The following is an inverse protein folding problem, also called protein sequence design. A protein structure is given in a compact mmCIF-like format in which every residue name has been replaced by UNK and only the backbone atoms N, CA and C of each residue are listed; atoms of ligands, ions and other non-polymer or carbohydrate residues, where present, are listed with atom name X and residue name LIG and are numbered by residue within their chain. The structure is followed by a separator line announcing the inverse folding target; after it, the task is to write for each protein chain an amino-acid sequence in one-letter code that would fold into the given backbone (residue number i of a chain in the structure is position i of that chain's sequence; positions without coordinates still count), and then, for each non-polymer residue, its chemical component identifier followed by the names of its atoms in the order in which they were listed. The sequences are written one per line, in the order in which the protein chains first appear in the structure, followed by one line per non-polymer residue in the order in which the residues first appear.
data_IF_181725768757
#
_entry.id   IF_181725768757
#
_cell.length_a   1.000
_cell.length_b   1.000
_cell.length_c   1.000
_cell.angle_alpha   90.00
_cell.angle_beta   90.00
_cell.angle_gamma   90.00
#
_symmetry.space_group_name_H-M   'P 1'
#
loop_
_entity.id
_entity.type
_entity.pdbx_description
1 polymer ?
#
# COMPACT_ATOMS: atom_id res chain seq x y z
N UNK A 1 -24.86 61.30 30.80
CA UNK A 1 -23.80 60.01 30.12
C UNK A 1 -23.73 59.18 30.58
N UNK A 2 -24.14 57.61 29.62
CA UNK A 2 -23.90 56.69 29.53
C UNK A 2 -24.28 56.30 28.29
N UNK A 3 -23.71 56.14 27.09
CA UNK A 3 -24.37 55.83 25.70
C UNK A 3 -23.40 55.06 24.81
N UNK A 4 -21.92 55.12 24.93
CA UNK A 4 -20.46 55.09 24.19
C UNK A 4 -20.09 53.76 24.87
N UNK A 5 -20.45 52.87 25.43
CA UNK A 5 -19.99 51.16 25.47
C UNK A 5 -20.22 50.40 25.17
N UNK A 6 -21.64 50.01 24.45
CA UNK A 6 -22.03 48.92 24.13
C UNK A 6 -22.12 48.69 22.87
N UNK A 7 -21.30 49.54 21.66
CA UNK A 7 -21.27 48.98 20.77
C UNK A 7 -19.73 48.67 20.03
N UNK A 8 -18.64 48.85 20.96
CA UNK A 8 -17.40 48.38 20.51
C UNK A 8 -17.72 46.59 21.13
N UNK A 9 -18.22 45.67 21.37
CA UNK A 9 -18.86 44.14 21.76
C UNK A 9 -18.71 43.74 20.87
N UNK A 10 -19.89 43.88 19.93
CA UNK A 10 -20.24 43.31 19.09
C UNK A 10 -19.20 43.49 17.05
N UNK A 11 -18.68 44.23 17.79
CA UNK A 11 -17.67 44.09 16.46
C UNK A 11 -16.54 43.03 16.78
N UNK A 12 -16.04 42.40 17.80
CA UNK A 12 -15.13 41.76 18.03
C UNK A 12 -15.80 40.04 17.79
N UNK A 13 -16.74 39.98 18.13
CA UNK A 13 -17.19 38.34 17.80
C UNK A 13 -17.76 38.11 16.54
N UNK A 14 -17.63 39.30 15.58
CA UNK A 14 -18.09 38.87 13.98
C UNK A 14 -16.43 38.68 13.16
N UNK A 15 -15.23 38.30 14.17
CA UNK A 15 -13.75 38.35 13.26
C UNK A 15 -13.42 37.18 14.25
N UNK A 16 -14.17 36.14 14.97
CA UNK A 16 -13.58 34.77 15.19
C UNK A 16 -14.17 33.68 14.08
N UNK A 17 -15.14 34.01 13.37
CA UNK A 17 -15.92 33.06 12.33
C UNK A 17 -15.19 32.90 11.19
N UNK A 18 -14.05 33.46 10.45
CA UNK A 18 -13.18 32.96 9.34
C UNK A 18 -12.40 31.78 9.55
N UNK A 19 -12.53 31.04 10.19
CA UNK A 19 -12.11 29.54 10.39
C UNK A 19 -12.38 29.35 8.73
N UNK A 20 -11.14 29.11 8.43
CA UNK A 20 -10.67 28.11 6.76
C UNK A 20 -11.49 27.19 6.82
N UNK A 21 -12.78 27.55 6.22
CA UNK A 21 -13.39 26.48 4.92
C UNK A 21 -12.84 25.24 4.87
N UNK A 22 -12.64 24.26 5.52
CA UNK A 22 -12.06 22.86 5.58
C UNK A 22 -12.92 22.09 4.85
N UNK A 23 -12.48 22.17 3.43
CA UNK A 23 -13.17 22.11 2.16
C UNK A 23 -13.46 20.30 2.74
N UNK A 24 -14.73 20.43 2.51
CA UNK A 24 -15.41 18.94 3.06
C UNK A 24 -14.72 17.82 2.83
N UNK A 25 -14.63 16.93 2.79
CA UNK A 25 -14.16 15.07 2.47
C UNK A 25 -15.13 14.73 1.65
N UNK A 26 -15.05 14.16 0.08
CA UNK A 26 -15.53 13.72 -0.39
C UNK A 26 -16.61 12.55 0.07
N UNK A 27 -18.28 12.72 0.15
CA UNK A 27 -18.69 11.89 1.39
C UNK A 27 -18.58 10.28 0.53
N UNK A 28 -17.96 10.30 -0.24
CA UNK A 28 -17.95 9.07 -0.66
C UNK A 28 -16.84 7.98 0.26
N UNK A 29 -15.57 8.81 -0.10
CA UNK A 29 -14.31 8.76 0.59
C UNK A 29 -14.33 8.14 1.87
N UNK A 30 -14.96 9.26 2.85
CA UNK A 30 -15.93 9.20 3.99
C UNK A 30 -16.99 7.94 4.17
N UNK A 31 -17.47 7.48 3.24
CA UNK A 31 -18.25 6.08 3.07
C UNK A 31 -16.72 4.63 3.06
N UNK A 32 -15.90 5.02 2.15
CA UNK A 32 -15.03 4.08 2.10
C UNK A 32 -14.21 3.92 3.53
N UNK A 33 -14.02 5.20 3.72
CA UNK A 33 -13.25 5.18 5.37
C UNK A 33 -13.88 4.46 6.51
N UNK A 34 -14.91 5.02 6.66
CA UNK A 34 -15.72 4.11 7.97
C UNK A 34 -15.64 2.83 7.18
N UNK A 35 -15.98 1.92 6.03
CA UNK A 35 -16.06 0.56 5.78
C UNK A 35 -14.84 -0.34 6.08
N UNK A 36 -13.71 0.56 5.69
CA UNK A 36 -12.22 -0.13 5.87
C UNK A 36 -12.16 -0.25 7.40
N UNK A 37 -12.35 1.04 8.44
CA UNK A 37 -12.08 0.61 9.63
C UNK A 37 -13.08 -0.66 10.33
N UNK A 38 -14.24 0.02 10.17
CA UNK A 38 -14.98 -1.55 10.66
C UNK A 38 -15.08 -3.09 10.28
N UNK A 39 -14.06 -3.47 8.83
CA UNK A 39 -14.64 -4.37 8.70
C UNK A 39 -13.25 -4.94 7.97
N UNK A 40 -12.01 -4.33 7.86
CA UNK A 40 -10.77 -4.56 7.26
C UNK A 40 -9.38 -4.76 8.16
N UNK A 41 -9.92 -3.73 9.04
CA UNK A 41 -8.35 -3.46 10.12
C UNK A 41 -8.98 -4.05 11.22
N UNK A 42 -7.86 -5.38 11.46
CA UNK A 42 -8.04 -5.87 12.66
C UNK A 42 -7.65 -5.04 14.00
N UNK A 43 -7.42 -6.15 14.44
CA UNK A 43 -7.54 -5.06 16.54
C UNK A 43 -5.88 -4.93 16.39
N UNK A 44 -4.65 -5.83 15.35
CA UNK A 44 -3.64 -5.54 15.50
C UNK A 44 -2.95 -4.04 14.80
N UNK A 45 -4.23 -3.68 14.10
CA UNK A 45 -3.92 -2.43 13.13
C UNK A 45 -3.31 -2.80 11.77
N UNK A 46 -3.44 -3.99 11.35
CA UNK A 46 -3.07 -4.58 9.99
C UNK A 46 -4.59 -4.81 8.99
N UNK A 47 -4.36 -4.08 7.81
CA UNK A 47 -5.85 -4.74 6.78
C UNK A 47 -5.57 -6.08 6.46
N UNK A 48 -6.37 -6.52 6.47
CA UNK A 48 -7.18 -7.69 5.74
C UNK A 48 -7.43 -7.40 3.90
N UNK A 49 -7.21 -8.44 3.86
CA UNK A 49 -7.64 -8.71 2.45
C UNK A 49 -9.35 -8.87 1.93
N UNK A 50 -9.86 -9.49 2.84
CA UNK A 50 -10.94 -9.91 2.58
C UNK A 50 -12.13 -9.76 3.43
N UNK A 51 -13.48 -9.92 3.58
CA UNK A 51 -13.75 -10.62 4.69
C UNK A 51 -14.15 -11.74 5.00
N UNK A 52 -13.43 -12.22 6.04
CA UNK A 52 -13.43 -13.80 6.73
C UNK A 52 -12.57 -13.97 8.28
N UNK A 53 -12.98 -15.42 8.81
CA UNK A 53 -12.00 -15.44 9.70
C UNK A 53 -9.97 -15.59 9.49
N UNK A 54 -9.39 -15.09 10.76
CA UNK A 54 -8.47 -14.66 10.59
C UNK A 54 -7.77 -16.30 11.08
N UNK A 55 -6.52 -16.25 10.16
CA UNK A 55 -5.94 -17.85 10.22
C UNK A 55 -5.67 -18.22 11.82
N UNK A 56 -5.67 -19.56 12.45
CA UNK A 56 -5.43 -19.75 13.72
C UNK A 56 -4.26 -20.34 13.65
N UNK A 57 -3.12 -20.22 14.74
CA UNK A 57 -2.13 -21.14 15.09
C UNK A 57 -1.80 -22.53 14.23
N UNK A 58 -2.72 -23.35 14.21
CA UNK A 58 -2.60 -24.35 13.89
C UNK A 58 -2.67 -23.98 12.28
N UNK A 59 -3.06 -23.02 11.32
CA UNK A 59 -3.66 -22.75 10.28
C UNK A 59 -2.12 -22.17 9.81
N UNK A 60 -1.16 -22.05 10.30
CA UNK A 60 -0.24 -21.22 9.82
C UNK A 60 0.75 -21.96 10.13
N UNK A 61 0.51 -23.03 11.14
CA UNK A 61 1.92 -24.06 11.53
C UNK A 61 2.08 -25.14 10.48
N UNK A 62 0.83 -25.39 9.94
CA UNK A 62 0.60 -26.48 9.12
C UNK A 62 0.60 -25.46 7.14
N UNK A 63 0.63 -24.49 7.01
CA UNK A 63 0.87 -23.50 5.92
C UNK A 63 -0.26 -24.02 4.96
N UNK A 64 -1.35 -23.63 6.28
CA UNK A 64 -2.98 -23.99 5.36
C UNK A 64 -3.51 -22.54 5.32
N UNK A 65 -4.03 -22.09 3.57
CA UNK A 65 -4.29 -23.10 2.99
C UNK A 65 -3.18 -23.32 1.94
N UNK A 66 -2.03 -22.69 1.94
CA UNK A 66 -0.70 -22.51 1.95
C UNK A 66 0.50 -22.13 2.80
N UNK A 67 1.72 -22.16 2.31
CA UNK A 67 2.71 -21.26 3.09
C UNK A 67 3.18 -20.38 2.85
N UNK A 68 2.50 -19.80 1.82
CA UNK A 68 2.38 -18.46 1.28
C UNK A 68 1.30 -17.20 1.82
N UNK A 69 0.48 -18.09 2.23
CA UNK A 69 -1.19 -17.41 3.10
C UNK A 69 -1.97 -16.83 1.84
N UNK A 70 -1.67 -17.26 0.62
CA UNK A 70 -2.33 -16.86 -0.29
C UNK A 70 -3.44 -17.65 -0.57
N UNK A 71 -5.12 -16.79 -0.22
CA UNK A 71 -6.30 -17.03 -0.20
C UNK A 71 -6.69 -16.86 1.31
N UNK A 72 -5.90 -16.58 1.83
CA UNK A 72 -6.42 -16.37 3.73
C UNK A 72 -6.82 -14.87 3.93
N UNK A 73 -7.18 -14.51 4.43
CA UNK A 73 -7.62 -13.07 4.93
C UNK A 73 -6.40 -12.02 5.19
N UNK A 74 -5.30 -12.82 5.37
CA UNK A 74 -3.78 -12.01 5.64
C UNK A 74 -2.62 -12.22 4.91
N UNK A 75 -3.30 -12.18 3.39
CA UNK A 75 -2.10 -12.38 2.28
C UNK A 75 -1.43 -11.14 2.12
N UNK A 76 -1.83 -10.29 2.11
CA UNK A 76 -1.12 -8.26 1.79
C UNK A 76 -1.25 -7.72 2.69
N UNK A 77 -0.87 -8.33 4.10
CA UNK A 77 -1.56 -7.03 5.12
C UNK A 77 -0.44 -5.89 5.34
N UNK A 78 0.63 -5.98 5.11
CA UNK A 78 1.76 -5.07 5.15
C UNK A 78 1.68 -4.17 3.99
N UNK A 79 1.40 -4.80 2.84
CA UNK A 79 0.88 -3.97 1.12
C UNK A 79 0.20 -2.91 1.73
N UNK A 80 -0.93 -3.64 1.80
CA UNK A 80 -2.31 -2.53 1.92
C UNK A 80 -2.27 -1.28 2.78
N UNK A 81 -1.67 -2.21 4.63
CA UNK A 81 -1.54 -1.44 5.48
C UNK A 81 -0.54 -0.10 4.92
N UNK A 82 0.59 -0.82 4.21
CA UNK A 82 1.69 0.40 4.28
C UNK A 82 1.07 1.36 3.33
N UNK A 83 0.53 1.00 2.07
CA UNK A 83 -0.76 2.57 0.85
C UNK A 83 -1.25 2.57 1.28
N UNK A 84 -2.05 2.08 2.64
CA UNK A 84 -2.99 2.81 2.96
C UNK A 84 -3.32 3.75 4.44
N UNK A 85 -1.49 3.29 5.02
CA UNK A 85 -1.30 4.63 6.08
C UNK A 85 -0.29 5.39 5.58
N UNK A 86 0.06 5.35 4.23
CA UNK A 86 0.65 6.75 3.49
C UNK A 86 -0.32 7.63 3.23
N UNK A 87 -1.69 6.96 2.84
CA UNK A 87 -2.95 8.07 2.75
C UNK A 87 -3.38 8.55 3.57
N UNK A 88 -3.25 7.80 5.02
CA UNK A 88 -4.03 8.08 6.38
C UNK A 88 -3.13 9.25 6.94
N UNK A 89 -1.92 9.30 6.95
CA UNK A 89 -0.84 10.46 7.06
C UNK A 89 -1.50 11.80 6.27
N UNK A 90 -1.86 11.93 5.28
CA UNK A 90 -2.39 12.91 4.53
C UNK A 90 -3.88 13.33 4.83
N UNK A 91 -4.58 12.54 5.41
CA UNK A 91 -5.84 12.70 5.84
C UNK A 91 -5.25 13.17 7.02
N UNK A 92 -4.63 12.77 8.16
CA UNK A 92 -4.12 13.52 9.41
C UNK A 92 -4.15 14.89 8.79
N UNK A 93 -3.07 14.83 8.10
CA UNK A 93 -2.36 16.02 7.83
C UNK A 93 -3.82 17.20 7.34
N UNK A 94 -4.30 16.77 6.22
CA UNK A 94 -5.47 17.57 5.92
C UNK A 94 -6.72 17.64 7.18
N UNK A 95 -6.76 17.11 7.84
CA UNK A 95 -8.40 17.34 8.76
C UNK A 95 -8.11 17.90 10.13
N UNK A 96 -6.26 17.88 10.86
CA UNK A 96 -6.10 18.00 11.70
C UNK A 96 -6.65 17.39 13.04
N UNK A 97 -7.66 16.20 12.38
CA UNK A 97 -8.29 15.56 13.65
C UNK A 97 -7.36 14.61 14.50
N UNK A 98 -7.43 14.82 16.08
CA UNK A 98 -6.96 13.56 16.75
C UNK A 98 -7.13 12.03 16.63
N UNK A 99 -8.72 11.92 16.00
CA UNK A 99 -8.75 10.69 15.76
C UNK A 99 -8.19 10.16 14.02
N UNK A 100 -8.00 10.94 13.38
CA UNK A 100 -7.40 10.37 12.02
C UNK A 100 -5.48 10.23 12.29
N UNK A 101 -5.09 11.01 13.47
CA UNK A 101 -3.42 10.94 13.58
C UNK A 101 -3.32 9.43 15.13
N UNK A 102 -4.52 9.21 15.49
CA UNK A 102 -4.35 7.77 16.04
C UNK A 102 -4.78 6.56 15.38
N UNK A 103 -5.90 6.52 14.35
CA UNK A 103 -5.80 5.87 13.12
C UNK A 103 -4.31 5.42 12.65
N UNK A 104 -3.91 6.36 12.14
CA UNK A 104 -2.36 6.44 11.45
C UNK A 104 -1.29 5.70 12.24
N UNK A 105 -1.45 5.92 13.92
CA UNK A 105 -0.63 5.63 14.53
C UNK A 105 -0.79 3.99 14.66
N UNK A 106 -2.08 3.65 15.00
CA UNK A 106 -2.25 2.41 15.01
C UNK A 106 -2.25 1.05 14.03
N UNK A 107 -1.94 1.62 12.73
CA UNK A 107 -1.81 1.22 11.24
C UNK A 107 -0.14 0.45 11.36
N UNK A 108 0.77 1.81 11.92
CA UNK A 108 2.15 2.05 11.99
C UNK A 108 2.60 1.08 13.08
N UNK A 109 1.93 1.08 13.91
CA UNK A 109 2.42 -0.13 15.19
C UNK A 109 1.98 -1.62 14.51
N UNK A 110 0.50 -1.75 13.70
CA UNK A 110 0.87 -2.84 12.97
C UNK A 110 1.72 -3.20 11.97
N UNK A 111 2.24 -2.53 11.64
CA UNK A 111 3.56 -2.39 10.07
C UNK A 111 4.94 -2.96 11.02
N UNK A 112 5.19 -2.21 12.28
CA UNK A 112 5.68 -2.68 13.07
C UNK A 112 5.87 -3.71 13.88
N UNK A 113 4.71 -4.22 14.03
CA UNK A 113 4.40 -5.91 14.69
C UNK A 113 4.30 -6.64 13.31
N UNK A 114 3.86 -6.95 12.33
CA UNK A 114 4.52 -7.53 11.15
C UNK A 114 5.91 -7.97 11.11
N UNK A 115 6.55 -6.84 11.24
CA UNK A 115 8.20 -6.83 11.04
C UNK A 115 8.88 -7.70 12.31
N UNK A 116 8.07 -7.54 13.33
CA UNK A 116 8.39 -8.12 14.61
C UNK A 116 7.96 -9.79 15.42
N UNK A 117 7.45 -10.13 14.72
CA UNK A 117 6.33 -11.59 15.15
C UNK A 117 7.73 -12.32 14.90
N UNK A 118 8.81 -12.57 14.15
CA UNK A 118 9.60 -13.63 14.04
C UNK A 118 10.93 -13.21 14.68
N UNK A 119 11.55 -14.35 14.73
CA UNK A 119 13.52 -14.10 15.19
C UNK A 119 13.89 -14.43 14.15
N UNK A 120 13.60 -14.34 12.81
CA UNK A 120 14.36 -13.78 11.55
C UNK A 120 14.21 -12.35 11.73
N UNK A 121 15.81 -11.64 11.52
CA UNK A 121 16.15 -10.50 11.31
C UNK A 121 15.75 -10.30 9.92
N UNK A 122 15.39 -8.93 9.87
CA UNK A 122 14.14 -8.31 8.34
C UNK A 122 13.36 -9.24 7.66
N UNK A 123 12.54 -9.97 8.15
CA UNK A 123 11.68 -10.58 7.99
C UNK A 123 10.54 -9.81 8.47
N UNK A 124 9.56 -9.40 7.42
CA UNK A 124 7.94 -8.62 7.49
C UNK A 124 6.73 -9.13 6.97
N UNK A 125 6.51 -10.17 7.75
CA UNK A 125 5.54 -11.47 7.76
C UNK A 125 3.67 -10.48 7.15
N UNK A 126 3.12 -11.46 6.37
CA UNK A 126 2.14 -11.06 5.42
C UNK A 126 1.23 -10.26 6.30
N UNK A 127 0.96 -10.95 7.90
CA UNK A 127 -0.07 -10.85 8.24
C UNK A 127 -0.02 -11.46 9.68
N UNK A 128 -0.94 -11.20 10.85
CA UNK A 128 -0.98 -12.06 12.15
C UNK A 128 -2.07 -12.36 12.02
N UNK A 129 -1.98 -13.77 12.17
CA UNK A 129 -3.69 -14.56 12.75
C UNK A 129 -4.31 -14.24 14.07
N UNK A 130 -4.87 -14.82 14.29
CA UNK A 130 -6.24 -14.65 15.58
C UNK A 130 -5.74 -14.24 16.67
N UNK A 131 -4.22 -14.69 17.48
CA UNK A 131 -3.95 -14.62 18.36
C UNK A 131 -2.80 -13.42 17.87
N UNK A 132 -2.40 -12.62 16.93
CA UNK A 132 -1.53 -11.63 16.99
C UNK A 132 -0.18 -12.37 16.82
N UNK A 133 -0.11 -13.57 16.37
CA UNK A 133 1.61 -14.00 16.64
C UNK A 133 1.37 -14.73 15.40
N UNK A 134 0.76 -15.80 15.72
CA UNK A 134 0.93 -16.63 14.15
C UNK A 134 1.17 -16.06 13.11
N UNK A 135 1.74 -16.56 11.75
CA UNK A 135 1.90 -15.90 10.73
C UNK A 135 2.20 -16.65 9.62
N UNK A 136 2.57 -16.44 8.63
CA UNK A 136 2.58 -17.69 7.45
C UNK A 136 4.43 -16.90 6.99
N UNK A 137 5.36 -18.10 6.75
CA UNK A 137 6.64 -17.91 6.62
C UNK A 137 7.13 -17.75 5.43
N UNK A 138 6.60 -17.56 4.40
CA UNK A 138 7.00 -17.19 3.03
C UNK A 138 6.30 -15.39 2.76
N UNK A 139 7.57 -14.47 2.77
CA UNK A 139 6.74 -12.32 2.88
C UNK A 139 7.23 -12.66 1.30
N UNK A 140 7.39 -11.57 1.15
CA UNK A 140 7.69 -11.13 -0.85
C UNK A 140 8.11 -9.54 -0.77
N UNK A 141 8.87 -8.92 -1.47
CA UNK A 141 9.08 -7.73 -2.24
C UNK A 141 7.64 -7.21 -2.13
N UNK A 142 6.61 -7.54 -3.03
CA UNK A 142 5.54 -6.56 -2.19
C UNK A 142 4.84 -6.35 -1.26
N UNK A 143 4.93 -7.37 -0.08
CA UNK A 143 5.27 -6.44 0.97
C UNK A 143 6.13 -5.43 1.74
N UNK A 144 7.33 -5.81 1.25
CA UNK A 144 8.32 -4.97 1.84
C UNK A 144 8.21 -3.57 1.43
N UNK A 145 8.29 -3.36 0.53
CA UNK A 145 8.31 -2.04 -0.35
C UNK A 145 6.93 -1.15 0.27
N UNK A 146 5.61 -1.45 0.48
CA UNK A 146 4.99 -0.76 0.91
C UNK A 146 5.30 -0.19 2.44
N UNK A 147 5.20 -1.24 2.91
CA UNK A 147 5.90 -1.24 4.53
C UNK A 147 6.71 -0.23 5.04
N UNK A 148 8.20 -0.21 4.02
CA UNK A 148 8.60 1.18 4.02
C UNK A 148 8.17 2.68 3.11
N UNK A 149 7.43 2.21 2.77
CA UNK A 149 6.19 3.61 2.40
C UNK A 149 5.30 4.24 3.19
N UNK A 150 4.62 3.40 3.81
CA UNK A 150 3.69 3.48 5.08
C UNK A 150 4.77 4.41 6.42
N UNK A 151 5.92 3.53 6.36
CA UNK A 151 6.64 3.89 7.61
C UNK A 151 7.00 5.38 7.26
N UNK A 152 8.08 5.54 6.30
CA UNK A 152 8.41 6.53 5.50
C UNK A 152 7.18 7.76 5.86
N UNK A 153 6.18 7.97 5.46
CA UNK A 153 5.23 8.52 5.73
C UNK A 153 4.75 9.20 6.68
N UNK A 154 4.64 8.26 7.90
CA UNK A 154 4.08 8.34 9.34
C UNK A 154 5.57 9.12 9.82
N UNK A 155 6.36 8.55 9.52
CA UNK A 155 8.26 8.88 10.35
C UNK A 155 8.49 10.50 10.02
N UNK A 156 8.21 10.70 8.73
CA UNK A 156 8.61 11.88 8.72
C UNK A 156 7.31 12.85 8.49
N UNK A 157 6.11 12.71 9.31
CA UNK A 157 4.87 13.38 9.72
C UNK A 157 5.07 14.20 11.09
N UNK A 158 4.71 15.00 11.86
CA UNK A 158 3.98 15.32 12.99
C UNK A 158 3.46 13.90 14.29
N UNK A 159 2.94 13.23 13.71
CA UNK A 159 2.05 12.27 14.26
C UNK A 159 3.14 11.26 15.55
N UNK A 160 4.00 10.54 15.11
CA UNK A 160 4.88 9.64 16.02
C UNK A 160 5.75 10.46 17.33
N UNK A 161 5.24 10.35 18.42
CA UNK A 161 5.77 10.66 19.37
C UNK A 161 7.52 10.46 19.71
N UNK A 162 8.47 11.05 20.08
CA UNK A 162 9.89 10.82 20.20
C UNK A 162 10.43 9.32 20.35
N UNK A 163 9.88 8.92 21.44
CA UNK A 163 10.11 7.28 21.61
C UNK A 163 9.63 6.30 20.75
N UNK A 164 8.33 6.88 20.12
CA UNK A 164 7.43 5.43 18.64
C UNK A 164 8.68 5.61 17.98
N UNK A 165 8.70 7.00 17.59
CA UNK A 165 9.82 7.22 16.49
C UNK A 165 11.49 6.26 16.61
N UNK A 166 11.98 6.57 17.38
CA UNK A 166 12.93 5.90 17.95
C UNK A 166 12.97 4.20 17.74
N UNK A 167 11.81 4.14 18.65
CA UNK A 167 11.82 2.49 17.89
C UNK A 167 11.35 1.87 16.53
N UNK A 168 10.71 2.79 15.98
CA UNK A 168 10.32 2.23 14.46
C UNK A 168 11.79 2.78 13.44
N UNK A 169 12.39 3.70 13.80
CA UNK A 169 13.82 3.79 13.16
C UNK A 169 14.59 2.63 13.39
N UNK A 170 14.90 2.42 14.56
CA UNK A 170 15.39 0.88 15.15
C UNK A 170 15.00 -0.08 14.05
N UNK A 171 13.85 -0.13 13.98
CA UNK A 171 13.42 -1.34 13.16
C UNK A 171 13.19 -1.41 11.60
N UNK A 172 13.10 -0.15 10.21
CA UNK A 172 13.66 0.59 10.09
C UNK A 172 15.31 0.19 9.42
N UNK A 173 15.81 0.51 9.97
CA UNK A 173 17.25 0.25 9.87
C UNK A 173 17.75 -1.23 10.07
N UNK A 174 17.08 -2.10 11.18
CA UNK A 174 17.35 -3.64 10.91
C UNK A 174 17.03 -4.18 9.58
N UNK A 175 15.70 -4.07 9.16
CA UNK A 175 15.09 -4.47 8.07
C UNK A 175 15.74 -3.88 6.49
N UNK A 176 16.50 -2.69 6.53
CA UNK A 176 17.38 -2.68 5.28
C UNK A 176 19.07 -2.73 5.65
N UNK A 177 19.27 -2.69 6.72
CA UNK A 177 20.49 -3.72 6.51
C UNK A 177 20.79 -5.18 6.52
N UNK A 178 19.35 -5.87 7.02
CA UNK A 178 19.72 -7.35 6.47
C UNK A 178 19.40 -7.45 4.56
N UNK A 179 18.50 -6.67 4.36
CA UNK A 179 17.86 -6.54 3.14
C UNK A 179 19.50 -5.88 2.19
N UNK A 180 20.49 -5.35 2.60
CA UNK A 180 21.73 -5.13 1.86
C UNK A 180 22.55 -6.49 2.43
N UNK A 181 22.40 -6.66 3.51
CA UNK A 181 23.50 -8.03 3.58
C UNK A 181 23.02 -9.27 2.76
N UNK A 182 21.32 -9.35 2.29
CA UNK A 182 21.28 -10.77 1.61
C UNK A 182 21.36 -10.03 0.12
N UNK A 183 22.12 -8.82 -0.19
CA UNK A 183 21.68 -8.64 -1.59
C UNK A 183 20.21 -8.61 -1.80
N UNK A 184 19.97 -7.22 -1.49
CA UNK A 184 18.20 -6.89 -1.62
C UNK A 184 17.13 -7.97 -1.95
N UNK A 185 17.39 -9.45 -1.36
CA UNK A 185 16.32 -10.48 -1.43
C UNK A 185 15.60 -10.83 0.21
N UNK A 186 14.40 -10.82 -0.04
CA UNK A 186 13.75 -11.23 1.55
C UNK A 186 13.39 -12.07 1.63
N UNK A 187 14.00 -12.10 3.19
CA UNK A 187 14.02 -13.36 3.75
C UNK A 187 13.05 -14.13 4.49
N UNK A 188 12.85 -15.12 4.74
CA UNK A 188 11.33 -16.20 4.95
C UNK A 188 11.96 -16.79 6.08
N UNK A 189 11.08 -16.87 7.12
CA UNK A 189 10.58 -17.40 8.14
C UNK A 189 10.51 -19.11 8.40
N UNK A 190 10.26 -19.57 9.56
CA UNK A 190 9.54 -20.99 9.58
C UNK A 190 10.95 -22.50 9.37
N UNK A 191 9.93 -23.07 8.49
CA UNK A 191 10.33 -24.15 7.49
C UNK A 191 11.35 -24.00 6.43
N UNK A 192 11.28 -22.35 6.49
CA UNK A 192 11.67 -21.71 4.71
C UNK A 192 12.89 -20.97 5.19
N UNK A 193 13.47 -21.00 7.04
CA UNK A 193 14.71 -20.19 7.52
C UNK A 193 15.58 -20.27 6.45
N UNK A 194 16.55 -18.82 6.01
CA UNK A 194 17.39 -19.44 5.12
C UNK A 194 17.61 -19.21 3.29
N UNK A 195 15.76 -19.26 3.26
CA UNK A 195 15.51 -19.01 1.83
C UNK A 195 15.22 -17.50 2.21
N UNK A 196 14.62 -17.02 0.45
CA UNK A 196 14.60 -16.19 0.24
C UNK A 196 13.46 -15.50 -0.84
N UNK A 197 12.64 -14.78 -0.50
CA UNK A 197 11.21 -15.03 -1.71
C UNK A 197 11.29 -13.67 -2.44
N UNK A 198 11.28 -13.33 -3.56
CA UNK A 198 11.26 -11.75 -4.04
C UNK A 198 12.61 -11.21 -3.89
N UNK A 199 13.26 -10.00 -4.57
CA UNK A 199 14.14 -9.30 -4.93
C UNK A 199 13.99 -8.40 -5.53
N UNK A 200 14.59 -7.29 -5.19
CA UNK A 200 14.81 -5.59 -5.52
C UNK A 200 15.49 -5.52 -6.87
N UNK A 201 16.79 -6.26 -6.91
CA UNK A 201 17.75 -5.86 -8.03
C UNK A 201 17.33 -5.86 -9.42
N UNK A 202 16.49 -6.74 -9.97
CA UNK A 202 16.13 -6.70 -10.92
C UNK A 202 15.43 -5.81 -12.21
N UNK A 203 15.39 -6.08 -13.50
CA UNK A 203 15.56 -5.10 -14.84
C UNK A 203 14.20 -4.67 -15.17
N UNK A 204 12.94 -4.89 -14.17
CA UNK A 204 11.63 -4.16 -14.20
C UNK A 204 11.14 -2.95 -13.96
N UNK A 205 10.82 -1.55 -14.63
CA UNK A 205 10.09 -0.88 -13.89
C UNK A 205 9.53 -0.89 -12.23
N UNK A 206 9.02 -2.13 -11.93
CA UNK A 206 8.67 -2.09 -10.67
C UNK A 206 9.67 -2.44 -9.55
N UNK A 207 10.89 -3.07 -10.39
CA UNK A 207 12.35 -3.64 -9.18
C UNK A 207 13.46 -2.05 -8.97
N UNK A 208 12.88 -1.28 -10.20
CA UNK A 208 13.91 -0.53 -10.24
C UNK A 208 13.60 0.66 -9.42
N UNK A 209 12.02 0.84 -9.55
CA UNK A 209 11.76 2.47 -8.87
C UNK A 209 11.38 1.78 -7.21
N UNK A 210 11.59 0.85 -7.09
CA UNK A 210 11.35 -0.05 -5.79
C UNK A 210 12.62 0.01 -4.82
N UNK A 211 13.80 -0.41 -5.19
CA UNK A 211 14.83 -0.22 -5.22
C UNK A 211 15.34 0.89 -4.87
N UNK A 212 15.81 2.29 -6.18
CA UNK A 212 16.04 3.19 -5.34
C UNK A 212 15.11 4.16 -4.29
N UNK A 213 13.64 4.10 -4.43
CA UNK A 213 13.04 4.27 -3.56
C UNK A 213 13.39 3.93 -2.29
N UNK A 214 13.38 2.29 -1.79
CA UNK A 214 13.54 2.20 -0.32
C UNK A 214 15.30 2.86 0.16
N UNK A 215 16.21 3.02 -0.82
CA UNK A 215 17.78 3.34 -0.50
C UNK A 215 17.53 4.79 -0.13
N UNK A 216 16.84 5.83 -0.55
CA UNK A 216 16.09 7.06 -0.25
C UNK A 216 15.49 6.84 0.75
N UNK A 217 14.80 6.34 1.13
CA UNK A 217 13.53 6.43 2.19
C UNK A 217 13.83 5.62 3.49
N UNK A 218 15.13 4.72 3.20
CA UNK A 218 16.04 4.41 4.36
C UNK A 218 16.78 5.48 4.81
N UNK A 219 17.50 6.14 3.81
CA UNK A 219 18.49 8.12 4.20
C UNK A 219 17.18 8.84 5.14
N UNK A 220 15.88 9.09 4.47
CA UNK A 220 15.25 10.07 5.41
C UNK A 220 15.15 9.92 6.57
N UNK A 221 14.41 8.48 6.30
CA UNK A 221 14.26 8.06 8.12
C UNK A 221 14.97 8.18 8.97
N UNK A 222 15.95 7.34 8.62
CA UNK A 222 17.20 6.87 9.37
C UNK A 222 18.56 8.83 9.54
N UNK A 223 18.44 9.39 8.76
CA UNK A 223 19.44 9.86 9.10
C UNK A 223 20.57 9.64 8.44
N UNK A 224 21.01 8.34 8.08
CA UNK A 224 22.22 7.89 8.01
C UNK A 224 23.05 8.21 6.33
N UNK A 225 24.03 8.66 6.35
CA UNK A 225 24.36 8.98 4.93
C UNK A 225 24.71 8.08 4.08
N UNK A 226 24.98 6.75 4.28
CA UNK A 226 25.67 5.74 3.86
C UNK A 226 24.42 5.47 2.52
N UNK A 227 23.28 5.33 2.91
CA UNK A 227 21.71 5.11 2.45
C UNK A 227 21.67 6.42 1.23
N UNK A 228 22.29 7.35 1.03
CA UNK A 228 21.98 8.60 0.21
C UNK A 228 23.25 8.01 -0.77
N UNK A 229 24.74 7.71 -0.60
CA UNK A 229 25.42 7.32 -1.18
C UNK A 229 24.93 5.85 -2.01
N UNK A 230 24.46 5.16 -1.18
CA UNK A 230 23.91 3.89 -2.31
C UNK A 230 23.09 4.00 -2.99
N UNK A 231 21.92 5.25 -2.83
CA UNK A 231 20.98 5.70 -3.78
C UNK A 231 21.67 6.60 -4.72
N UNK A 232 22.68 7.34 -4.64
CA UNK A 232 23.41 7.98 -6.00
C UNK A 232 24.15 6.83 -6.37
N UNK A 233 24.62 6.02 -6.08
CA UNK A 233 25.05 5.25 -7.16
C UNK A 233 24.04 3.79 -7.64
N UNK A 234 23.12 3.72 -7.37
CA UNK A 234 21.95 2.84 -8.05
C UNK A 234 21.34 3.31 -8.82
N UNK A 235 21.44 4.68 -8.48
CA UNK A 235 20.84 5.95 -10.44
C UNK A 235 21.34 5.43 -11.17
N UNK A 236 22.90 5.43 -11.61
CA UNK A 236 24.04 5.22 -12.83
C UNK A 236 23.88 3.32 -12.39
N UNK A 237 23.57 2.51 -11.54
CA UNK A 237 23.93 1.21 -12.05
C UNK A 237 22.80 0.22 -12.78
N UNK A 238 23.48 0.00 -14.08
CA UNK A 238 22.44 -1.07 -14.72
C UNK A 238 22.22 -2.41 -14.48
N UNK A 239 21.26 -3.18 -14.37
CA UNK A 239 20.49 -4.34 -13.94
C UNK A 239 21.40 -5.15 -15.14
N UNK A 240 21.96 -6.40 -14.56
CA UNK A 240 22.14 -7.34 -15.36
C UNK A 240 21.58 -7.66 -16.78
N UNK A 241 20.69 -7.60 -16.83
CA UNK A 241 19.77 -7.91 -18.33
C UNK A 241 19.31 -6.88 -18.85
N UNK A 242 19.58 -5.60 -18.14
CA UNK A 242 19.19 -4.10 -18.73
C UNK A 242 20.00 -3.11 -19.56
N UNK A 243 19.91 -3.01 -20.58
CA UNK A 243 20.94 -2.21 -21.80
C UNK A 243 20.75 -0.39 -20.75
N UNK A 244 19.39 -0.40 -20.14
CA UNK A 244 19.16 0.82 -19.26
C UNK A 244 20.07 1.17 -18.05
N UNK A 245 20.29 2.11 -17.18
CA UNK A 245 20.23 2.13 -16.19
C UNK A 245 18.90 2.10 -14.99
N UNK A 246 19.15 2.39 -13.78
CA UNK A 246 17.96 2.28 -12.57
C UNK A 246 16.98 3.79 -12.95
N UNK A 247 17.45 4.75 -13.20
CA UNK A 247 17.46 5.78 -13.55
C UNK A 247 16.34 5.94 -14.76
N UNK A 248 17.07 5.60 -15.75
CA UNK A 248 16.47 5.25 -17.12
C UNK A 248 15.46 4.35 -16.99
N UNK A 249 14.74 3.48 -16.53
CA UNK A 249 14.27 2.23 -16.38
C UNK A 249 12.76 2.95 -15.32
N UNK A 250 13.39 3.98 -14.22
CA UNK A 250 12.31 4.94 -13.73
C UNK A 250 11.58 6.06 -14.54
N UNK A 251 11.92 6.31 -15.81
CA UNK A 251 11.41 7.14 -16.54
C UNK A 251 10.45 6.13 -17.08
N UNK A 252 10.67 5.30 -18.05
CA UNK A 252 10.33 4.39 -19.04
C UNK A 252 8.55 3.83 -18.35
N UNK A 253 8.30 4.16 -17.08
CA UNK A 253 7.15 3.63 -16.42
C UNK A 253 6.61 2.28 -16.27
N UNK A 254 5.37 1.99 -15.81
CA UNK A 254 4.77 0.17 -15.77
C UNK A 254 4.69 -0.58 -17.16
N UNK A 255 4.44 0.71 -18.49
CA UNK A 255 4.33 -0.07 -19.90
C UNK A 255 5.59 -0.91 -19.82
N UNK A 256 7.10 -0.31 -19.17
CA UNK A 256 8.16 -1.18 -19.41
C UNK A 256 8.08 -2.67 -19.26
N UNK A 257 6.95 -2.94 -18.38
CA UNK A 257 6.99 -4.30 -17.28
C UNK A 257 5.60 -5.24 -17.71
N UNK A 258 5.32 -4.41 -19.15
CA UNK A 258 4.45 -5.66 -19.98
C UNK A 258 4.26 -6.92 -20.21
N UNK A 259 5.72 -7.22 -20.84
CA UNK A 259 6.08 -8.32 -21.06
C UNK A 259 6.48 -9.11 -20.16
N UNK A 260 6.83 -8.92 -18.64
CA UNK A 260 6.67 -9.46 -17.56
C UNK A 260 5.16 -9.77 -16.67
N UNK A 261 4.35 -8.51 -17.03
CA UNK A 261 2.95 -8.73 -16.23
C UNK A 261 2.03 -8.31 -17.85
N UNK A 262 1.48 -9.22 -18.33
CA UNK A 262 0.64 -9.21 -19.52
C UNK A 262 -0.36 -8.63 -18.74
N UNK A 263 -0.87 -8.94 -18.12
CA UNK A 263 -2.29 -8.74 -17.14
C UNK A 263 -2.42 -6.93 -17.22
N UNK A 264 -1.69 -5.96 -16.98
CA UNK A 264 -1.26 -5.36 -16.74
C UNK A 264 -2.40 -4.45 -17.89
N UNK A 265 -2.50 -4.87 -19.58
CA UNK A 265 -3.07 -4.73 -20.52
C UNK A 265 -4.75 -5.01 -19.82
N UNK A 266 -5.02 -5.71 -18.95
CA UNK A 266 -6.43 -5.73 -18.62
C UNK A 266 -6.59 -4.98 -17.40
N UNK A 267 -5.88 -3.73 -16.86
CA UNK A 267 -5.92 -3.60 -15.54
C UNK A 267 -5.33 -3.20 -14.37
N UNK A 268 -4.42 -4.18 -14.07
CA UNK A 268 -3.88 -5.07 -13.05
C UNK A 268 -2.67 -3.82 -12.69
N UNK A 269 -3.40 -2.72 -12.20
CA UNK A 269 -2.50 -1.62 -11.91
C UNK A 269 -2.25 -1.71 -10.50
N UNK A 270 -2.56 -2.44 -9.39
CA UNK A 270 -3.17 -2.77 -7.82
C UNK A 270 -1.42 -2.93 -7.64
N UNK A 271 -0.80 -3.87 -8.19
CA UNK A 271 0.75 -3.94 -7.57
C UNK A 271 1.47 -3.11 -7.86
N UNK A 272 1.39 -2.26 -8.45
CA UNK A 272 2.03 -1.01 -9.01
C UNK A 272 1.54 0.51 -8.06
N UNK A 273 0.54 0.67 -7.57
CA UNK A 273 0.72 1.89 -6.25
C UNK A 273 1.47 2.03 -5.85
N UNK A 274 1.81 1.06 -4.79
CA UNK A 274 3.17 1.48 -4.06
C UNK A 274 4.11 1.74 -5.09
N UNK A 275 4.10 1.07 -5.84
CA UNK A 275 6.14 1.67 -6.86
C UNK A 275 5.74 3.14 -6.94
N UNK A 276 4.12 3.73 -7.60
CA UNK A 276 3.79 4.45 -8.15
C UNK A 276 3.75 5.99 -6.92
N UNK A 277 3.58 5.53 -6.06
CA UNK A 277 3.62 6.37 -4.52
C UNK A 277 5.01 6.47 -4.14
N UNK A 278 6.21 5.34 -3.79
CA UNK A 278 7.46 5.86 -4.05
C UNK A 278 8.02 7.02 -4.67
N UNK A 279 8.22 6.51 -6.16
CA UNK A 279 8.38 7.05 -7.24
C UNK A 279 7.63 8.91 -7.28
N UNK A 280 6.77 8.85 -7.22
CA UNK A 280 5.92 10.31 -6.74
C UNK A 280 6.60 11.04 -5.12
N UNK A 281 7.07 10.29 -4.36
CA UNK A 281 8.34 10.42 -3.03
C UNK A 281 9.09 11.27 -3.66
N UNK A 282 9.52 10.12 -4.28
CA UNK A 282 11.16 10.40 -4.83
C UNK A 282 11.46 11.80 -6.00
N UNK A 283 9.83 12.09 -6.64
CA UNK A 283 10.05 12.89 -7.49
C UNK A 283 9.82 14.17 -6.69
N UNK A 284 8.98 14.30 -5.51
CA UNK A 284 8.89 15.44 -4.68
C UNK A 284 10.29 15.92 -4.00
N UNK A 285 11.30 14.87 -3.39
CA UNK A 285 12.63 15.19 -2.26
C UNK A 285 13.79 15.05 -3.39
N UNK A 286 13.73 15.08 -4.58
CA UNK A 286 14.99 14.76 -5.56
C UNK A 286 15.13 16.30 -5.88
N UNK A 287 16.50 16.46 -5.74
CA UNK A 287 17.25 17.81 -6.15
C UNK A 287 17.73 18.14 -7.39
N UNK A 288 18.37 16.67 -8.12
CA UNK A 288 19.00 16.69 -9.41
C UNK A 288 17.94 17.20 -9.90
N UNK A 289 17.94 17.71 -10.89
CA UNK A 289 16.83 18.05 -12.45
C UNK A 289 17.01 17.16 -12.86
N UNK A 290 17.89 15.96 -13.29
CA UNK A 290 17.72 15.15 -14.66
C UNK A 290 16.79 14.09 -13.96
N UNK A 291 17.51 13.66 -12.57
CA UNK A 291 16.42 12.16 -12.03
C UNK A 291 15.20 12.84 -11.64
N UNK A 292 14.94 14.04 -11.47
CA UNK A 292 13.87 14.62 -11.30
C UNK A 292 12.89 14.50 -11.83
N UNK A 293 13.41 14.62 -13.48
CA UNK A 293 12.57 14.69 -14.59
C UNK A 293 12.11 13.21 -14.72
N UNK A 294 13.28 12.66 -14.80
CA UNK A 294 13.27 10.89 -14.93
C UNK A 294 11.95 10.71 -14.23
N UNK A 295 11.43 10.90 -13.12
CA UNK A 295 10.60 10.41 -12.24
C UNK A 295 9.33 10.33 -12.83
N UNK A 296 9.40 11.75 -12.72
CA UNK A 296 8.53 12.72 -13.30
C UNK A 296 7.60 12.19 -14.47
N UNK A 297 8.71 11.43 -15.54
CA UNK A 297 7.85 11.13 -16.91
C UNK A 297 7.76 9.60 -16.78
N UNK A 298 8.38 9.09 -15.67
CA UNK A 298 7.47 7.82 -15.40
C UNK A 298 6.43 7.35 -14.95
N UNK A 299 5.90 8.62 -14.25
CA UNK A 299 4.94 8.96 -12.88
C UNK A 299 3.43 9.27 -14.22
N UNK A 300 3.95 10.31 -15.45
CA UNK A 300 2.98 10.55 -16.20
C UNK A 300 3.11 9.54 -17.34
N UNK A 301 3.94 8.49 -17.80
CA UNK A 301 3.63 6.82 -18.96
C UNK A 301 3.05 6.73 -18.11
N UNK A 302 2.71 6.08 -17.08
CA UNK A 302 2.47 5.06 -15.97
C UNK A 302 0.73 5.45 -15.86
N UNK A 303 0.69 6.99 -15.46
CA UNK A 303 -0.65 7.50 -15.50
C UNK A 303 -1.49 7.75 -16.35
N UNK A 304 -0.86 7.66 -17.56
CA UNK A 304 -1.86 7.81 -19.07
C UNK A 304 -1.81 6.22 -19.79
N UNK A 305 -1.36 5.33 -19.28
CA UNK A 305 -1.55 3.97 -19.39
C UNK A 305 -2.57 3.18 -18.40
N UNK A 306 -2.98 4.49 -17.30
CA UNK A 306 -3.67 3.41 -16.94
C UNK A 306 -4.83 4.32 -16.78
N UNK A 307 -4.97 5.54 -17.43
CA UNK A 307 -6.50 6.19 -17.57
C UNK A 307 -7.31 5.63 -18.31
N UNK A 308 -7.25 4.15 -19.16
CA UNK A 308 -8.80 4.11 -19.68
C UNK A 308 -9.45 3.23 -19.07
N UNK A 309 -8.55 2.51 -17.51
CA UNK A 309 -8.93 1.32 -16.91
C UNK A 309 -9.80 1.99 -15.94
N UNK A 310 -9.68 3.58 -15.36
CA UNK A 310 -10.33 4.04 -14.35
C UNK A 310 -11.96 4.08 -15.08
N UNK A 311 -12.04 3.97 -15.81
CA UNK A 311 -13.71 4.44 -16.85
C UNK A 311 -14.02 2.84 -16.37
N UNK A 312 -13.33 1.52 -16.19
CA UNK A 312 -14.03 0.75 -16.63
C UNK A 312 -14.70 0.62 -14.91
N UNK A 313 -14.67 0.94 -14.04
CA UNK A 313 -15.44 1.51 -12.96
C UNK A 313 -17.25 1.74 -13.21
N UNK A 314 -17.70 1.59 -14.20
CA UNK A 314 -18.71 1.86 -14.74
C UNK A 314 -19.32 0.41 -15.05
N UNK A 315 -18.44 -0.63 -15.20
CA UNK A 315 -19.17 -2.30 -15.02
C UNK A 315 -19.05 -2.84 -13.71
N UNK A 316 -18.91 -2.07 -12.92
CA UNK A 316 -19.53 -2.76 -11.26
C UNK A 316 -20.98 -2.46 -11.39
N UNK A 317 -21.82 -3.11 -10.91
CA UNK A 317 -23.09 -3.46 -10.43
C UNK A 317 -23.30 -3.48 -9.12
N UNK A 318 -23.82 -2.57 -8.04
CA UNK A 318 -23.97 -2.26 -7.06
C UNK A 318 -24.87 -2.83 -6.83
N UNK A 319 -25.92 -3.88 -7.30
CA UNK A 319 -27.06 -4.87 -7.24
C UNK A 319 -26.61 -5.92 -7.19
N UNK A 320 -25.11 -6.66 -7.80
CA UNK A 320 -25.13 -7.85 -7.59
C UNK A 320 -25.21 -8.31 -6.17
N UNK A 321 -25.19 -9.79 -6.28
CA UNK A 321 -25.01 -10.48 -4.83
C UNK A 321 -24.47 -11.81 -4.90
N UNK A 322 -23.67 -11.61 -6.16
CA UNK A 322 -23.08 -13.02 -6.39
C UNK A 322 -22.47 -13.50 -5.57
N UNK A 323 -22.42 -14.78 -5.43
CA UNK A 323 -21.57 -15.64 -4.13
C UNK A 323 -20.09 -15.29 -3.93
N UNK A 324 -19.83 -15.01 -2.74
CA UNK A 324 -18.67 -14.85 -2.53
C UNK A 324 -17.99 -15.97 -1.27
N UNK A 325 -17.57 -17.02 -1.82
CA UNK A 325 -17.29 -18.20 -0.97
C UNK A 325 -15.84 -17.45 -0.37
N UNK A 326 -14.83 -16.87 -1.17
CA UNK A 326 -13.81 -16.56 -0.04
C UNK A 326 -13.59 -16.19 1.46
N UNK A 327 -14.89 -15.80 1.44
CA UNK A 327 -15.03 -15.64 3.07
C UNK A 327 -14.74 -16.76 4.05
N UNK A 328 -15.14 -17.75 3.36
CA UNK A 328 -15.01 -19.20 3.85
C UNK A 328 -13.82 -19.83 3.29
N UNK A 329 -12.66 -19.26 4.04
CA UNK A 329 -11.42 -19.47 3.07
C UNK A 329 -10.89 -21.25 3.07
N UNK A 330 -11.32 -21.53 4.43
CA UNK A 330 -11.01 -22.87 4.64
C UNK A 330 -11.45 -24.41 3.82
N UNK A 331 -13.30 -23.43 3.21
CA UNK A 331 -13.90 -24.52 2.55
C UNK A 331 -13.56 -24.57 1.04
N UNK A 332 -13.14 -22.79 0.87
CA UNK A 332 -13.17 -22.42 -0.72
C UNK A 332 -11.42 -23.40 -1.04
N UNK A 333 -10.91 -23.75 0.20
CA UNK A 333 -9.32 -24.59 -0.11
C UNK A 333 -9.45 -26.10 0.20
N UNK A 334 -10.06 -26.57 -0.38
CA UNK A 334 -10.49 -27.90 0.32
C UNK A 334 -9.43 -29.30 0.29
N UNK A 335 -8.10 -28.68 -0.19
CA UNK A 335 -7.28 -29.27 -0.44
C UNK A 335 -6.01 -29.10 -0.26
N UNK A 336 -5.51 -29.77 0.67
CA UNK A 336 -3.74 -29.37 1.47
C UNK A 336 -3.30 -30.80 1.56
N UNK A 337 -1.87 -30.25 0.94
CA UNK A 337 -0.53 -31.31 1.30
C UNK A 337 0.51 -30.81 2.24
N UNK A 338 1.37 -31.15 3.02
CA UNK A 338 2.76 -31.01 3.68
C UNK A 338 3.47 -30.01 2.74
N UNK A 339 3.86 -28.79 2.26
CA UNK A 339 5.09 -28.08 1.51
C UNK A 339 6.18 -27.71 1.82
N UNK A 340 7.12 -29.34 2.02
CA UNK A 340 8.77 -28.90 1.92
C UNK A 340 9.46 -27.65 1.18
N UNK A 341 8.66 -26.98 0.34
CA UNK A 341 9.73 -26.13 -0.71
C UNK A 341 8.67 -24.78 -1.22
N UNK A 342 9.36 -23.83 -1.45
CA UNK A 342 8.07 -22.60 -1.75
C UNK A 342 7.98 -22.80 -3.21
N UNK A 343 7.94 -23.90 -4.04
CA UNK A 343 7.99 -24.30 -5.67
C UNK A 343 6.70 -24.96 -5.04
N UNK A 344 6.42 -26.00 -3.91
CA UNK A 344 5.29 -26.50 -3.78
C UNK A 344 4.05 -25.87 -2.77
N UNK A 345 4.48 -24.77 -2.48
CA UNK A 345 3.73 -23.83 -1.42
C UNK A 345 2.84 -23.22 -2.87
N UNK A 346 3.58 -22.71 -3.70
CA UNK A 346 3.19 -22.12 -4.78
C UNK A 346 1.76 -22.68 -5.65
N UNK A 347 2.82 -24.00 -5.92
CA UNK A 347 1.74 -24.98 -6.29
C UNK A 347 0.52 -25.68 -5.72
N UNK A 348 0.74 -25.15 -4.93
CA UNK A 348 -0.75 -25.60 -3.79
C UNK A 348 -1.81 -24.49 -4.27
N UNK A 349 -1.19 -23.05 -4.02
CA UNK A 349 -1.57 -22.10 -3.78
C UNK A 349 -2.54 -21.95 -5.46
N UNK A 350 -1.78 -22.31 -6.26
CA UNK A 350 -2.20 -22.09 -7.57
C UNK A 350 -3.79 -23.53 -7.85
N UNK A 351 -3.59 -24.41 -7.07
CA UNK A 351 -4.64 -25.38 -7.28
C UNK A 351 -5.68 -25.00 -6.57
N UNK A 352 -6.49 -24.04 -7.26
CA UNK A 352 -7.81 -23.27 -6.47
C UNK A 352 -9.06 -23.68 -7.12
N UNK A 353 -10.01 -24.28 -6.28
CA UNK A 353 -11.19 -24.04 -6.79
C UNK A 353 -12.31 -23.17 -6.59
N UNK A 354 -11.94 -22.38 -7.86
CA UNK A 354 -13.02 -21.34 -8.44
C UNK A 354 -14.19 -21.23 -7.98
N UNK A 355 -14.34 -22.25 -8.26
CA UNK A 355 -16.19 -22.18 -8.03
C UNK A 355 -16.12 -22.33 -6.75
N UNK A 356 -15.79 -22.84 -5.68
CA UNK A 356 -15.62 -23.11 -4.12
C UNK A 356 -15.73 -21.39 -3.72
N UNK A 357 -14.84 -20.95 -4.85
CA UNK A 357 -14.53 -19.18 -3.83
C UNK A 357 -15.68 -18.09 -4.44
N UNK A 358 -16.59 -18.82 -5.06
CA UNK A 358 -17.81 -17.67 -6.19
C UNK A 358 -17.32 -16.77 -7.11
N UNK A 359 -17.99 -16.64 -7.99
CA UNK A 359 -18.20 -16.05 -8.65
C UNK A 359 -17.88 -13.72 -8.07
N UNK A 360 -18.32 -13.84 -7.12
CA UNK A 360 -17.90 -12.14 -6.70
C UNK A 360 -16.57 -11.59 -6.22
N UNK A 361 -15.82 -12.53 -6.02
CA UNK A 361 -14.56 -12.22 -6.00
C UNK A 361 -13.41 -12.10 -7.21
N UNK A 362 -13.81 -12.81 -7.85
CA UNK A 362 -13.49 -12.52 -9.47
C UNK A 362 -14.17 -10.70 -9.80
N UNK A 363 -15.39 -11.06 -10.09
CA UNK A 363 -16.37 -9.39 -10.14
C UNK A 363 -15.72 -8.26 -9.35
N UNK A 364 -15.65 -8.38 -7.98
CA UNK A 364 -14.48 -7.38 -7.55
C UNK A 364 -13.21 -6.92 -7.92
N UNK A 365 -12.61 -8.01 -8.05
CA UNK A 365 -11.03 -8.02 -8.12
C UNK A 365 -10.90 -7.10 -9.85
N UNK A 366 -11.80 -7.42 -10.82
CA UNK A 366 -12.34 -7.04 -12.13
C UNK A 366 -12.54 -5.14 -12.41
N UNK A 367 -13.88 -4.91 -11.26
CA UNK A 367 -14.48 -3.70 -11.61
C UNK A 367 -14.61 -3.32 -10.77
N UNK A 368 -13.93 -3.56 -9.32
CA UNK A 368 -13.73 -2.91 -8.18
C UNK A 368 -12.23 -2.47 -8.13
N UNK A 369 -11.54 -3.17 -7.81
CA UNK A 369 -9.86 -3.45 -7.03
C UNK A 369 -9.01 -2.85 -8.50
N UNK A 370 -9.16 -2.89 -9.65
CA UNK A 370 -8.42 -2.80 -10.87
C UNK A 370 -8.87 -1.47 -11.55
N UNK A 371 -10.43 -0.56 -11.30
CA UNK A 371 -10.09 0.96 -11.75
C UNK A 371 -9.92 1.62 -10.55
N UNK A 372 -10.23 0.95 -9.63
CA UNK A 372 -9.54 1.76 -8.12
C UNK A 372 -8.19 2.55 -8.16
N UNK A 373 -7.17 1.11 -7.95
CA UNK A 373 -5.63 0.83 -8.31
C UNK A 373 -5.47 2.06 -9.62
N UNK A 374 -6.14 1.63 -10.51
CA UNK A 374 -5.71 2.50 -11.90
C UNK A 374 -6.12 4.22 -11.35
N UNK A 375 -7.13 4.29 -10.58
CA UNK A 375 -7.52 5.88 -10.49
C UNK A 375 -6.31 6.47 -9.28
N UNK A 376 -5.73 5.32 -8.28
CA UNK A 376 -4.39 6.08 -7.64
C UNK A 376 -3.51 6.49 -8.17
N UNK A 377 -2.96 5.32 -9.36
CA UNK A 377 -1.80 5.28 -10.34
C UNK A 377 -2.49 6.97 -11.17
N UNK A 378 -3.20 6.93 -11.57
CA UNK A 378 -3.28 8.41 -12.03
C UNK A 378 -3.15 9.13 -11.31
N UNK A 379 -3.67 9.47 -10.05
CA UNK A 379 -3.65 10.51 -8.98
C UNK A 379 -2.13 11.08 -8.64
N UNK A 380 -1.64 9.73 -8.39
CA UNK A 380 -0.34 10.07 -8.00
C UNK A 380 0.51 10.41 -8.75
N UNK A 381 0.43 10.82 -10.19
CA UNK A 381 0.85 11.65 -11.14
C UNK A 381 0.93 12.90 -10.79
N UNK A 382 0.12 13.31 -10.34
CA UNK A 382 -0.31 15.03 -9.53
C UNK A 382 -1.14 15.92 -10.55
N UNK A 383 -1.89 14.72 -11.50
CA UNK A 383 -2.40 15.63 -12.83
C UNK A 383 -3.93 15.99 -12.28
N UNK A 384 -3.81 17.43 -12.25
CA UNK A 384 -5.45 17.92 -11.55
C UNK A 384 -6.34 17.81 -12.37
N UNK A 385 -6.08 17.83 -14.00
CA UNK A 385 -7.05 17.41 -14.95
C UNK A 385 -7.87 15.85 -14.78
N UNK A 386 -6.87 14.81 -14.39
CA UNK A 386 -7.63 13.81 -14.10
C UNK A 386 -8.57 13.66 -13.01
N UNK A 387 -8.90 14.95 -12.22
CA UNK A 387 -9.64 14.66 -10.57
C UNK A 387 -11.33 14.58 -10.64
N UNK A 388 -11.96 14.73 -11.98
CA UNK A 388 -13.36 14.64 -12.58
C UNK A 388 -13.30 12.94 -12.58
N UNK A 389 -12.72 12.40 -13.17
CA UNK A 389 -12.76 11.14 -13.93
C UNK A 389 -12.56 10.06 -12.41
N UNK A 390 -11.69 10.04 -11.51
CA UNK A 390 -10.85 9.95 -10.69
C UNK A 390 -12.17 9.83 -9.59
N UNK A 391 -12.82 11.06 -9.19
CA UNK A 391 -13.82 11.24 -7.98
C UNK A 391 -15.10 10.69 -8.98
N UNK A 392 -15.28 10.56 -9.80
CA UNK A 392 -16.36 9.39 -10.40
C UNK A 392 -15.89 8.17 -10.51
N UNK A 393 -14.93 7.76 -10.47
CA UNK A 393 -15.04 6.26 -10.14
C UNK A 393 -15.36 5.89 -8.48
N UNK A 394 -14.36 6.83 -7.61
CA UNK A 394 -14.41 6.92 -6.01
C UNK A 394 -16.08 6.91 -6.15
N UNK A 395 -16.75 7.83 -6.83
CA UNK A 395 -18.47 8.00 -6.04
C UNK A 395 -19.32 6.71 -6.53
N UNK A 396 -18.55 6.01 -7.30
CA UNK A 396 -19.56 5.06 -7.71
C UNK A 396 -20.08 3.47 -7.04
N UNK A 397 -19.41 3.27 -6.17
CA UNK A 397 -19.28 2.11 -5.05
C UNK A 397 -19.92 2.34 -4.07
N UNK A 398 -21.42 1.31 -3.75
CA UNK A 398 -21.49 1.03 -2.33
C UNK A 398 -20.77 0.19 -1.30
N UNK A 399 -19.81 1.09 -0.73
CA UNK A 399 -18.43 0.33 0.00
C UNK A 399 -18.82 -0.76 0.67
N UNK A 400 -20.47 -0.83 1.34
CA UNK A 400 -21.19 -1.76 2.59
C UNK A 400 -21.25 -2.61 2.04
N UNK A 401 -21.65 -2.87 0.93
CA UNK A 401 -21.42 -4.29 0.20
C UNK A 401 -20.06 -4.81 -0.64
N UNK A 402 -19.12 -4.37 -0.30
CA UNK A 402 -17.80 -4.92 -1.07
C UNK A 402 -17.29 -6.01 -0.16
N UNK A 403 -16.42 -6.85 -0.61
CA UNK A 403 -16.04 -8.07 0.28
C UNK A 403 -14.65 -7.77 0.69
N UNK A 404 -14.19 -7.26 -0.56
CA UNK A 404 -12.33 -6.99 -0.76
C UNK A 404 -11.85 -6.05 -0.05
N UNK A 405 -10.81 -5.89 0.35
CA UNK A 405 -10.57 -4.36 1.05
C UNK A 405 -10.00 -3.87 -0.20
N UNK A 406 -9.67 -4.01 -1.05
CA UNK A 406 -8.61 -3.20 -2.43
C UNK A 406 -9.48 -1.81 -2.44
N UNK A 407 -11.10 -1.81 -1.87
CA UNK A 407 -11.43 -0.19 -2.32
C UNK A 407 -10.88 0.54 -1.36
N UNK A 408 -10.05 0.72 -0.56
CA UNK A 408 -8.98 1.42 0.03
C UNK A 408 -8.10 2.60 -0.71
N UNK A 409 -8.11 1.98 -2.13
CA UNK A 409 -7.47 2.66 -3.13
C UNK A 409 -8.36 3.83 -3.77
N UNK A 410 -9.33 3.64 -3.15
CA UNK A 410 -10.18 5.74 -3.42
C UNK A 410 -9.48 6.31 -2.41
N UNK A 411 -9.86 6.46 -0.92
CA UNK A 411 -8.78 6.85 -0.22
C UNK A 411 -7.10 7.29 -0.99
N UNK A 412 -6.60 6.37 -1.34
CA UNK A 412 -4.94 6.73 -1.50
C UNK A 412 -5.25 7.75 -2.70
N UNK A 413 -6.09 7.56 -3.99
CA UNK A 413 -6.72 8.09 -4.89
C UNK A 413 -6.72 9.24 -4.80
N UNK A 414 -7.52 9.31 -3.95
CA UNK A 414 -8.21 11.04 -3.12
C UNK A 414 -7.01 11.63 -2.72
N UNK A 415 -6.48 11.34 -1.92
CA UNK A 415 -5.25 12.12 -0.91
C UNK A 415 -4.15 12.48 -1.58
N UNK A 416 -3.99 11.37 -3.11
CA UNK A 416 -3.26 11.84 -3.72
C UNK A 416 -3.26 12.61 -4.68
N UNK A 417 -4.61 13.44 -4.98
CA UNK A 417 -4.58 14.42 -6.03
C UNK A 417 -4.45 15.50 -5.08
N UNK A 418 -4.11 16.54 -6.47
CA UNK A 418 -3.79 18.03 -5.45
C UNK A 418 -4.68 18.58 -4.55
N UNK A 419 -4.54 19.28 -3.56
CA UNK A 419 -5.71 20.05 -3.01
C UNK A 419 -6.47 21.28 -3.75
N UNK A 420 -7.70 21.20 -4.19
CA UNK A 420 -8.14 22.58 -4.44
C UNK A 420 -7.65 23.83 -3.92
N UNK A 421 -7.04 24.81 -4.38
CA UNK A 421 -6.47 25.43 -3.84
C UNK A 421 -7.60 27.02 -4.55
#
# INVERSE_FOLDING_TARGET
MPHCLRRSILLWLALIMTGASLLAVEPAVERAHAETWRRFIDGHGVMRDHVGELPTPEDCRLGKPNAIGWWSPIENGPMFTGMYLHAMVERARRSGAAADKEQARKLAQGLLKCASVSDVPGFVARGMGADGKCHYPLSSDDQMQPWFLGLHAYLLSDIPAAAERAVLVAKVREVADVLESTGWRVPCDGAFKGDFRGAFKGEHFRDAARYVYLLRATYEMTGDAVWLERYRRALDEKPAKSAETRREICALGCPRDLGFIPTLQKGQFWIYVGTQAGLARLAAVETDAATKAAYRQGLDVSARFALSSVDTHAMFDNADQGFFGTADWRAANPTWFPQPTQAEAERLAKIVDYKNRGPRKNYESTWMRHPLAAAAVVALAGEASARPQVLKAIRHYDYAKLNMAEFFFAEVAYYALPENK
#
